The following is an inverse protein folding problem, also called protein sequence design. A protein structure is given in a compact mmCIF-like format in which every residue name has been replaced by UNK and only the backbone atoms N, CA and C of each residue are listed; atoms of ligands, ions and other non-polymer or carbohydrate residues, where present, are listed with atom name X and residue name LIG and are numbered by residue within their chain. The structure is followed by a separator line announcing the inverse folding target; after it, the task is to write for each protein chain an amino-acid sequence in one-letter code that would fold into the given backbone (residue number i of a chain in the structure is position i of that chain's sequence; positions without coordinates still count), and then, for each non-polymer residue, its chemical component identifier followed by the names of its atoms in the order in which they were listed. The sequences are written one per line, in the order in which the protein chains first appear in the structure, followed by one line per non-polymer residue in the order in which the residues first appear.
data_IF_316611948434
#
_entry.id   IF_316611948434
#
_cell.length_a   1.000
_cell.length_b   1.000
_cell.length_c   1.000
_cell.angle_alpha   90.00
_cell.angle_beta   90.00
_cell.angle_gamma   90.00
#
_symmetry.space_group_name_H-M   'P 1'
#
loop_
_entity.id
_entity.type
_entity.pdbx_description
1 polymer ?
#
# COMPACT_ATOMS: atom_id res chain seq x y z
N UNK A 1 17.36 -26.91 -32.42
CA UNK A 1 17.07 -26.14 -31.05
C UNK A 1 15.67 -25.28 -31.61
N UNK A 2 14.44 -25.61 -31.62
CA UNK A 2 13.63 -25.20 -32.17
C UNK A 2 13.13 -23.67 -31.63
N UNK A 3 12.83 -22.55 -32.55
CA UNK A 3 12.37 -21.57 -31.71
C UNK A 3 10.40 -21.69 -32.06
N UNK A 4 9.89 -20.98 -30.97
CA UNK A 4 8.47 -21.54 -31.10
C UNK A 4 7.74 -20.64 -32.20
N UNK A 5 7.31 -20.87 -33.27
CA UNK A 5 6.68 -19.73 -34.24
C UNK A 5 5.74 -18.99 -33.74
N UNK A 6 5.84 -17.47 -33.66
CA UNK A 6 5.12 -16.54 -33.48
C UNK A 6 3.77 -17.13 -34.27
N UNK A 7 2.84 -17.32 -33.92
CA UNK A 7 1.62 -17.96 -34.09
C UNK A 7 0.38 -16.82 -34.55
N UNK A 8 0.86 -15.51 -33.83
CA UNK A 8 0.00 -14.13 -34.24
C UNK A 8 1.01 -13.04 -35.41
N UNK A 9 1.45 -13.73 -36.09
CA UNK A 9 1.11 -13.01 -37.82
C UNK A 9 -0.16 -13.16 -37.99
N UNK A 10 -1.06 -11.70 -37.27
CA UNK A 10 -2.70 -11.55 -38.17
C UNK A 10 -1.98 -10.75 -39.13
N UNK A 11 -1.81 -11.36 -40.55
CA UNK A 11 -1.97 -10.66 -41.39
C UNK A 11 -3.02 -9.93 -41.79
N UNK A 12 -3.36 -8.65 -41.48
CA UNK A 12 -4.64 -8.20 -41.51
C UNK A 12 -4.48 -7.45 -43.02
N UNK A 13 -4.52 -8.37 -43.65
CA UNK A 13 -4.98 -7.48 -45.25
C UNK A 13 -6.66 -7.08 -45.26
N UNK A 14 -6.24 -5.33 -45.48
CA UNK A 14 -7.48 -4.90 -45.46
C UNK A 14 -8.24 -5.58 -46.67
N UNK A 15 -9.45 -6.40 -46.58
CA UNK A 15 -10.07 -6.87 -47.36
C UNK A 15 -10.79 -6.21 -48.46
N UNK A 16 -9.86 -5.67 -49.49
CA UNK A 16 -10.65 -4.44 -50.57
C UNK A 16 -11.54 -4.64 -51.01
N UNK A 17 -12.49 -5.98 -51.40
CA UNK A 17 -13.30 -6.31 -52.43
C UNK A 17 -14.24 -5.64 -52.32
N UNK A 18 -14.69 -4.51 -51.81
CA UNK A 18 -15.86 -3.32 -51.36
C UNK A 18 -15.45 -2.68 -51.64
N UNK A 19 -14.25 -2.02 -52.21
CA UNK A 19 -13.51 -0.27 -52.83
C UNK A 19 -13.59 -0.88 -54.03
N UNK A 20 -15.09 0.09 -55.10
CA UNK A 20 -15.05 0.25 -56.12
C UNK A 20 -14.33 -0.78 -57.32
N UNK A 21 -14.57 -1.62 -57.18
CA UNK A 21 -14.23 -1.99 -59.42
C UNK A 21 -15.45 -2.71 -59.73
N UNK A 22 -15.98 -0.44 -60.12
CA UNK A 22 -17.19 -0.27 -61.36
C UNK A 22 -16.37 0.29 -62.24
N UNK A 23 -14.43 0.10 -62.51
CA UNK A 23 -13.81 0.23 -63.26
C UNK A 23 -14.08 -0.48 -64.45
N UNK A 24 -15.26 -0.24 -65.37
CA UNK A 24 -15.35 -1.07 -66.57
C UNK A 24 -13.72 -0.86 -67.56
N UNK A 25 -13.07 -2.05 -67.49
CA UNK A 25 -12.28 -2.46 -68.51
C UNK A 25 -13.21 -2.94 -69.18
N UNK A 26 -13.59 -3.07 -70.33
CA UNK A 26 -14.24 -3.60 -71.45
C UNK A 26 -14.05 -4.84 -71.25
N UNK A 27 -14.41 -5.83 -70.68
CA UNK A 27 -14.32 -7.53 -70.47
C UNK A 27 -15.65 -8.32 -70.46
N UNK A 28 -16.58 -7.67 -71.15
CA UNK A 28 -18.01 -7.69 -70.85
C UNK A 28 -18.04 -9.15 -70.86
N UNK A 29 -18.48 -9.84 -69.58
CA UNK A 29 -18.56 -11.25 -69.39
C UNK A 29 -19.68 -11.94 -70.39
N UNK A 30 -20.58 -11.20 -71.22
CA UNK A 30 -21.73 -11.44 -72.38
C UNK A 30 -21.58 -10.53 -73.13
N UNK A 31 -21.42 -11.65 -74.20
CA UNK A 31 -21.70 -10.52 -75.26
C UNK A 31 -22.89 -11.59 -76.51
N UNK A 32 -23.29 -10.59 -77.50
CA UNK A 32 -24.43 -11.35 -78.68
C UNK A 32 -23.86 -12.95 -78.86
N UNK A 33 -22.90 -13.01 -79.32
CA UNK A 33 -22.27 -14.57 -79.88
C UNK A 33 -22.29 -15.50 -78.47
N UNK A 34 -22.10 -15.43 -77.42
CA UNK A 34 -21.69 -16.06 -76.29
C UNK A 34 -22.62 -16.24 -74.95
N UNK A 35 -24.18 -15.39 -75.25
CA UNK A 35 -24.95 -15.73 -74.38
C UNK A 35 -25.36 -17.26 -73.85
N UNK A 36 -25.58 -18.14 -74.48
CA UNK A 36 -25.90 -19.41 -74.24
C UNK A 36 -24.26 -19.75 -73.51
N UNK A 37 -23.36 -19.99 -74.07
CA UNK A 37 -22.13 -20.44 -73.36
C UNK A 37 -22.03 -19.75 -71.42
N UNK A 38 -22.45 -18.66 -71.74
CA UNK A 38 -22.33 -17.54 -70.39
C UNK A 38 -23.42 -17.81 -69.17
N UNK A 39 -24.34 -18.59 -69.91
CA UNK A 39 -25.85 -18.94 -69.26
C UNK A 39 -25.95 -20.07 -68.76
N UNK A 40 -25.21 -21.22 -69.11
CA UNK A 40 -24.59 -22.09 -69.17
C UNK A 40 -23.76 -22.59 -67.56
N UNK A 41 -22.62 -21.57 -68.09
CA UNK A 41 -21.71 -21.19 -67.04
C UNK A 41 -22.68 -20.78 -65.19
N UNK A 42 -23.38 -19.70 -65.67
CA UNK A 42 -24.35 -19.16 -64.47
C UNK A 42 -25.32 -20.13 -63.92
N UNK A 43 -25.88 -20.97 -64.82
CA UNK A 43 -26.89 -22.23 -64.52
C UNK A 43 -25.81 -23.63 -63.35
N UNK A 44 -24.71 -23.20 -63.95
CA UNK A 44 -24.12 -24.57 -63.19
C UNK A 44 -23.35 -23.80 -61.73
N UNK A 45 -22.57 -22.38 -61.83
CA UNK A 45 -22.49 -21.85 -60.41
C UNK A 45 -24.02 -21.90 -59.60
N UNK A 46 -25.06 -21.21 -60.21
CA UNK A 46 -26.34 -21.07 -59.30
C UNK A 46 -26.94 -22.87 -58.92
N UNK A 47 -26.25 -23.65 -59.48
CA UNK A 47 -26.89 -24.96 -59.28
C UNK A 47 -25.54 -25.34 -58.28
N UNK A 48 -24.06 -25.28 -58.13
CA UNK A 48 -22.66 -25.34 -57.22
C UNK A 48 -23.05 -24.71 -56.18
N UNK A 49 -23.98 -23.31 -56.07
CA UNK A 49 -24.65 -22.59 -54.54
C UNK A 49 -26.24 -23.42 -54.30
N UNK A 50 -26.45 -24.40 -54.56
CA UNK A 50 -27.74 -24.67 -54.50
C UNK A 50 -28.99 -24.10 -55.45
N UNK A 51 -28.71 -23.65 -55.82
CA UNK A 51 -30.16 -22.60 -56.58
C UNK A 51 -30.65 -23.53 -58.14
N UNK A 52 -31.95 -23.95 -57.99
CA UNK A 52 -32.86 -24.24 -58.88
C UNK A 52 -31.55 -23.98 -60.81
N UNK A 53 -31.97 -24.99 -61.78
CA UNK A 53 -31.75 -24.21 -62.42
C UNK A 53 -32.38 -23.73 -63.37
N UNK A 54 -31.63 -22.36 -64.27
CA UNK A 54 -32.47 -22.18 -64.94
C UNK A 54 -33.08 -21.69 -66.16
N UNK A 55 -32.82 -22.93 -66.57
CA UNK A 55 -33.38 -23.88 -67.66
C UNK A 55 -35.00 -24.30 -67.78
N UNK A 56 -35.47 -23.91 -68.79
CA UNK A 56 -37.33 -24.88 -68.77
C UNK A 56 -36.92 -26.18 -69.53
N UNK A 57 -37.92 -27.15 -68.55
CA UNK A 57 -37.91 -28.33 -69.28
C UNK A 57 -39.06 -28.68 -70.09
N UNK A 58 -39.16 -27.61 -70.67
CA UNK A 58 -40.07 -27.66 -71.63
C UNK A 58 -39.67 -27.35 -73.08
N UNK A 59 -39.15 -28.65 -73.53
CA UNK A 59 -38.80 -28.44 -75.10
C UNK A 59 -39.57 -27.80 -75.69
N UNK A 60 -40.58 -26.97 -75.77
CA UNK A 60 -41.31 -26.36 -76.80
C UNK A 60 -41.16 -25.13 -77.05
N UNK A 61 -40.00 -24.08 -77.09
CA UNK A 61 -39.97 -23.16 -77.76
C UNK A 61 -38.71 -22.71 -78.59
N UNK A 62 -39.49 -22.00 -79.83
CA UNK A 62 -38.52 -21.71 -80.87
C UNK A 62 -37.45 -20.68 -81.05
N UNK A 63 -37.28 -20.46 -79.88
CA UNK A 63 -36.35 -19.51 -79.57
C UNK A 63 -35.00 -20.13 -79.40
N UNK A 64 -33.61 -19.15 -80.03
CA UNK A 64 -32.19 -19.82 -80.05
C UNK A 64 -32.07 -20.09 -78.10
N UNK A 65 -32.23 -19.21 -77.31
CA UNK A 65 -31.96 -19.69 -75.38
C UNK A 65 -32.46 -20.25 -74.94
N UNK A 66 -32.78 -21.42 -74.43
CA UNK A 66 -33.63 -22.18 -73.61
C UNK A 66 -34.14 -21.83 -71.99
N UNK A 67 -33.66 -20.13 -71.89
CA UNK A 67 -33.97 -20.10 -70.51
C UNK A 67 -35.00 -19.74 -70.05
N UNK A 68 -35.89 -19.64 -68.79
CA UNK A 68 -36.69 -19.57 -67.90
C UNK A 68 -36.18 -18.02 -67.61
N UNK A 69 -36.15 -17.03 -68.03
CA UNK A 69 -36.51 -15.80 -67.00
C UNK A 69 -37.00 -15.43 -65.39
N UNK A 70 -38.41 -15.92 -65.78
CA UNK A 70 -39.01 -16.43 -64.26
C UNK A 70 -38.16 -16.59 -63.24
N UNK A 71 -37.63 -18.01 -64.03
CA UNK A 71 -36.51 -18.79 -62.78
C UNK A 71 -35.44 -18.05 -62.40
N UNK A 72 -34.83 -17.36 -63.72
CA UNK A 72 -33.47 -16.45 -63.09
C UNK A 72 -33.98 -15.28 -62.45
N UNK A 73 -35.24 -14.95 -62.86
CA UNK A 73 -35.74 -13.48 -62.04
C UNK A 73 -35.65 -14.01 -60.22
N UNK A 74 -36.33 -15.21 -60.06
CA UNK A 74 -36.57 -15.89 -58.73
C UNK A 74 -35.12 -16.10 -58.34
N UNK A 75 -34.24 -16.66 -58.64
CA UNK A 75 -32.79 -16.80 -58.15
C UNK A 75 -31.94 -15.72 -57.91
N UNK A 76 -32.10 -14.67 -59.22
CA UNK A 76 -31.01 -13.50 -58.74
C UNK A 76 -31.57 -12.71 -57.32
N UNK A 77 -33.14 -12.92 -57.20
CA UNK A 77 -33.85 -11.99 -56.19
C UNK A 77 -33.46 -12.66 -54.58
N UNK A 78 -33.79 -14.33 -54.85
CA UNK A 78 -32.71 -15.29 -53.91
C UNK A 78 -31.19 -15.03 -53.30
N UNK A 79 -30.41 -15.11 -54.16
CA UNK A 79 -29.03 -14.56 -54.02
C UNK A 79 -29.12 -12.74 -53.93
N UNK A 80 -29.52 -11.98 -54.26
CA UNK A 80 -29.35 -10.49 -53.78
C UNK A 80 -29.87 -10.80 -52.04
N UNK A 81 -30.71 -11.70 -51.92
CA UNK A 81 -31.22 -11.56 -50.50
C UNK A 81 -29.69 -12.58 -48.91
N UNK A 82 -29.64 -13.68 -50.06
CA UNK A 82 -28.73 -14.16 -49.46
C UNK A 82 -27.37 -13.54 -49.40
N UNK A 83 -27.00 -12.95 -50.37
CA UNK A 83 -25.93 -11.67 -49.95
C UNK A 83 -25.99 -10.32 -48.98
N UNK A 84 -26.95 -10.10 -48.92
CA UNK A 84 -27.45 -9.49 -47.86
C UNK A 84 -27.13 -9.70 -46.58
N UNK A 85 -28.21 -10.83 -46.40
CA UNK A 85 -27.72 -11.49 -45.32
C UNK A 85 -26.54 -11.69 -44.55
N UNK A 86 -25.55 -12.27 -45.73
CA UNK A 86 -24.12 -13.00 -45.55
C UNK A 86 -23.10 -10.71 -45.18
N UNK A 87 -23.56 -10.62 -45.81
CA UNK A 87 -22.68 -9.15 -45.99
C UNK A 87 -23.29 -8.78 -44.15
N UNK A 88 -24.51 -8.38 -43.62
CA UNK A 88 -25.00 -8.84 -42.30
C UNK A 88 -24.02 -9.37 -41.24
N UNK A 89 -24.19 -10.86 -41.41
CA UNK A 89 -23.74 -12.00 -40.43
C UNK A 89 -21.93 -11.69 -40.61
N UNK A 90 -21.43 -11.50 -41.70
CA UNK A 90 -19.74 -11.03 -41.75
C UNK A 90 -19.58 -9.76 -41.02
N UNK A 91 -20.42 -8.56 -40.79
CA UNK A 91 -19.88 -7.29 -40.14
C UNK A 91 -20.16 -7.76 -38.42
N UNK A 92 -21.42 -8.44 -37.81
CA UNK A 92 -21.37 -8.87 -37.13
C UNK A 92 -20.59 -9.72 -36.82
N UNK A 93 -19.93 -10.53 -36.91
CA UNK A 93 -18.57 -11.34 -36.80
C UNK A 93 -17.31 -10.47 -36.44
N UNK A 94 -17.33 -9.33 -37.89
CA UNK A 94 -16.07 -8.66 -37.68
C UNK A 94 -15.86 -7.75 -35.93
N UNK A 95 -17.42 -6.88 -35.97
CA UNK A 95 -17.52 -6.43 -34.54
C UNK A 95 -17.16 -7.56 -33.63
N UNK A 96 -17.77 -8.74 -33.62
CA UNK A 96 -17.61 -9.26 -32.47
C UNK A 96 -15.94 -9.71 -32.37
N UNK A 97 -15.02 -9.66 -33.63
CA UNK A 97 -13.85 -10.36 -33.50
C UNK A 97 -13.01 -8.89 -33.07
N UNK A 98 -13.30 -8.00 -33.56
CA UNK A 98 -12.69 -6.11 -32.58
C UNK A 98 -13.19 -6.50 -31.47
N UNK A 99 -14.21 -6.82 -31.28
CA UNK A 99 -14.23 -6.60 -29.20
C UNK A 99 -13.42 -7.72 -28.42
N UNK A 100 -13.70 -8.86 -29.14
CA UNK A 100 -12.82 -10.08 -28.60
C UNK A 100 -11.25 -9.82 -28.55
N UNK A 101 -10.42 -8.96 -29.52
CA UNK A 101 -9.51 -8.66 -29.95
C UNK A 101 -9.07 -7.33 -28.99
N UNK A 102 -9.99 -6.39 -28.51
CA UNK A 102 -9.91 -5.87 -27.52
C UNK A 102 -9.64 -6.26 -26.13
N UNK A 103 -10.36 -7.31 -25.78
CA UNK A 103 -10.41 -7.73 -24.55
C UNK A 103 -9.62 -8.69 -24.29
N UNK A 104 -8.38 -9.03 -25.28
CA UNK A 104 -7.50 -9.70 -25.39
C UNK A 104 -6.27 -9.15 -24.98
N UNK A 105 -6.39 -8.09 -25.70
CA UNK A 105 -5.43 -6.66 -25.34
C UNK A 105 -5.12 -6.16 -23.64
N UNK A 106 -6.39 -6.02 -23.17
CA UNK A 106 -6.76 -5.64 -21.92
C UNK A 106 -6.49 -6.53 -21.05
N UNK A 107 -6.72 -7.83 -21.06
CA UNK A 107 -6.61 -9.28 -19.90
C UNK A 107 -4.58 -9.15 -20.21
N UNK A 108 -4.09 -9.36 -21.24
CA UNK A 108 -2.75 -9.58 -21.57
C UNK A 108 -1.81 -8.25 -21.06
N UNK A 109 -2.34 -6.90 -21.03
CA UNK A 109 -1.58 -5.87 -20.25
C UNK A 109 -2.25 -6.05 -18.97
N UNK A 110 -3.23 -6.41 -17.79
CA UNK A 110 -3.43 -6.76 -16.59
C UNK A 110 -2.41 -7.59 -16.81
N UNK A 111 -2.77 -8.78 -17.37
CA UNK A 111 -1.34 -10.41 -16.63
C UNK A 111 0.06 -9.76 -16.74
N UNK A 112 0.81 -9.21 -17.65
CA UNK A 112 1.89 -8.33 -17.76
C UNK A 112 2.04 -7.43 -16.42
N UNK A 113 0.74 -6.51 -16.24
CA UNK A 113 1.27 -5.95 -14.49
C UNK A 113 1.02 -6.92 -13.37
N UNK A 114 0.05 -7.73 -13.37
CA UNK A 114 0.36 -8.86 -12.57
C UNK A 114 1.71 -9.53 -12.32
N UNK A 115 2.21 -9.97 -13.23
CA UNK A 115 3.36 -10.38 -13.53
C UNK A 115 4.78 -9.86 -12.71
N UNK A 116 4.57 -8.52 -12.79
CA UNK A 116 5.84 -7.54 -12.74
C UNK A 116 4.98 -7.31 -10.87
N UNK A 117 4.19 -6.72 -10.47
CA UNK A 117 3.45 -7.28 -8.93
C UNK A 117 4.08 -8.34 -8.52
N UNK A 118 3.89 -9.36 -8.93
CA UNK A 118 4.54 -10.65 -8.19
C UNK A 118 6.41 -11.05 -8.04
N UNK A 119 6.63 -10.52 -9.36
CA UNK A 119 7.99 -10.11 -9.16
C UNK A 119 9.19 -8.97 -8.55
N UNK A 120 8.20 -7.98 -7.98
CA UNK A 120 8.24 -6.81 -7.45
C UNK A 120 8.20 -7.68 -5.31
N UNK A 121 6.88 -8.40 -5.36
CA UNK A 121 6.90 -8.68 -4.41
C UNK A 121 7.79 -10.14 -3.81
N UNK A 122 8.17 -10.59 -4.64
CA UNK A 122 9.05 -11.72 -4.81
C UNK A 122 10.58 -11.40 -4.55
N UNK A 123 11.00 -10.04 -5.01
CA UNK A 123 12.21 -9.49 -4.53
C UNK A 123 12.11 -8.95 -3.04
N UNK A 124 11.15 -8.67 -2.67
CA UNK A 124 10.80 -7.52 -1.20
C UNK A 124 11.11 -8.92 -0.26
N UNK A 125 10.44 -10.04 -0.45
CA UNK A 125 10.32 -11.12 -0.13
C UNK A 125 12.15 -11.90 0.59
N UNK A 126 12.36 -11.54 -0.74
CA UNK A 126 14.42 -12.00 -0.63
C UNK A 126 14.82 -11.27 0.45
N UNK A 127 14.60 -9.84 0.01
CA UNK A 127 15.49 -8.69 0.99
C UNK A 127 15.32 -9.24 1.96
N UNK A 128 13.58 -9.51 2.73
CA UNK A 128 13.48 -9.36 3.76
C UNK A 128 14.20 -10.82 4.31
N UNK A 129 13.77 -11.86 3.58
CA UNK A 129 14.63 -13.46 4.05
C UNK A 129 16.10 -13.20 4.34
N UNK A 130 17.05 -12.00 3.92
CA UNK A 130 17.97 -12.07 3.84
C UNK A 130 18.29 -10.76 5.13
N UNK A 131 17.78 -10.24 5.62
CA UNK A 131 17.61 -9.47 6.42
C UNK A 131 17.11 -10.34 7.63
N UNK A 132 16.55 -10.73 7.65
CA UNK A 132 16.08 -11.74 8.78
C UNK A 132 17.17 -12.80 9.20
N UNK A 133 18.07 -13.27 8.04
CA UNK A 133 19.36 -14.45 8.15
C UNK A 133 20.56 -13.38 8.71
N UNK A 134 20.45 -11.99 8.44
CA UNK A 134 21.64 -11.30 8.84
C UNK A 134 21.67 -10.66 10.32
N UNK A 135 20.20 -10.47 10.71
CA UNK A 135 19.10 -10.36 12.28
C UNK A 135 19.53 -11.42 13.36
N UNK A 136 19.34 -12.94 12.44
CA UNK A 136 19.48 -13.90 13.49
C UNK A 136 20.84 -14.36 13.83
N UNK A 137 22.41 -13.93 12.94
CA UNK A 137 23.50 -14.25 12.84
C UNK A 137 24.03 -13.22 13.65
N UNK A 138 23.39 -11.86 13.75
CA UNK A 138 23.98 -11.07 14.28
C UNK A 138 23.37 -10.82 16.53
N UNK A 139 21.64 -11.62 16.28
CA UNK A 139 21.63 -12.47 17.65
C UNK A 139 22.51 -13.40 18.26
N UNK A 140 22.50 -14.06 16.75
CA UNK A 140 23.91 -15.20 17.83
C UNK A 140 25.11 -14.89 18.18
N UNK A 141 25.88 -13.97 17.52
CA UNK A 141 26.91 -13.22 17.80
C UNK A 141 27.07 -12.57 19.56
N UNK A 142 25.87 -11.64 19.36
CA UNK A 142 25.27 -11.07 20.84
C UNK A 142 25.23 -12.11 21.77
N UNK A 143 24.69 -13.07 21.47
CA UNK A 143 23.95 -14.64 22.77
C UNK A 143 25.56 -14.98 22.90
N UNK A 144 26.69 -15.28 22.22
CA UNK A 144 27.90 -15.86 22.46
C UNK A 144 28.81 -14.50 23.22
N UNK A 145 28.50 -13.45 22.92
CA UNK A 145 29.34 -12.32 23.93
C UNK A 145 28.65 -12.14 24.96
N UNK A 146 27.23 -12.51 24.94
CA UNK A 146 26.87 -12.53 26.50
C UNK A 146 27.08 -13.66 27.96
N UNK A 147 27.19 -14.45 26.85
CA UNK A 147 27.65 -15.33 27.44
C UNK A 147 29.23 -15.51 28.17
N UNK A 148 30.11 -15.27 27.14
CA UNK A 148 31.32 -15.29 27.59
C UNK A 148 31.83 -13.61 28.69
N UNK A 149 31.03 -13.01 28.95
CA UNK A 149 30.82 -12.13 29.37
C UNK A 149 30.30 -12.53 30.67
N UNK A 150 29.50 -13.13 30.91
CA UNK A 150 28.60 -14.02 32.07
C UNK A 150 29.87 -14.67 32.59
N UNK A 151 31.04 -15.81 31.82
CA UNK A 151 31.49 -16.64 32.29
C UNK A 151 32.96 -15.53 32.85
N UNK A 152 33.07 -14.53 32.29
CA UNK A 152 34.62 -13.79 32.73
C UNK A 152 33.69 -13.30 34.40
N UNK A 153 32.72 -12.67 34.59
CA UNK A 153 31.85 -12.44 35.66
C UNK A 153 32.01 -13.21 36.47
N UNK A 154 31.45 -14.58 36.64
CA UNK A 154 31.71 -15.45 37.41
C UNK A 154 33.06 -15.78 37.74
N UNK A 155 33.81 -15.94 36.69
CA UNK A 155 35.26 -15.83 37.24
C UNK A 155 35.97 -14.80 38.00
N UNK A 156 35.82 -13.54 37.86
CA UNK A 156 36.44 -12.49 38.23
C UNK A 156 35.57 -12.23 39.74
N UNK A 157 34.27 -12.80 39.75
CA UNK A 157 33.37 -13.07 41.26
C UNK A 157 34.34 -14.30 42.27
N UNK A 158 34.66 -15.16 41.49
CA UNK A 158 35.71 -15.78 42.54
C UNK A 158 37.12 -15.79 42.84
N UNK A 159 37.00 -15.23 41.80
CA UNK A 159 39.21 -14.06 42.23
C UNK A 159 38.95 -13.25 43.80
N UNK A 160 37.88 -12.63 42.99
CA UNK A 160 37.72 -11.36 44.44
C UNK A 160 37.29 -12.55 45.88
N UNK A 161 36.11 -13.20 45.62
CA UNK A 161 35.61 -14.18 46.72
C UNK A 161 37.45 -14.61 47.47
N UNK A 162 38.10 -15.51 46.28
CA UNK A 162 39.77 -15.95 47.04
C UNK A 162 40.12 -14.91 47.61
N UNK A 163 40.00 -13.73 47.07
CA UNK A 163 41.21 -12.50 47.85
C UNK A 163 40.33 -11.79 48.69
N UNK A 164 39.29 -12.00 49.30
CA UNK A 164 38.93 -11.41 50.52
C UNK A 164 38.82 -12.59 51.37
N UNK A 165 39.18 -13.54 51.12
CA UNK A 165 39.54 -14.85 51.98
C UNK A 165 40.68 -14.71 52.78
N UNK A 166 41.77 -14.68 51.68
CA UNK A 166 43.42 -13.98 51.84
C UNK A 166 43.73 -13.36 53.17
N UNK A 167 43.18 -11.97 52.29
CA UNK A 167 43.33 -10.98 53.31
C UNK A 167 42.18 -10.76 54.53
N UNK A 168 41.59 -12.07 55.00
CA UNK A 168 41.32 -12.27 56.20
C UNK A 168 41.83 -13.13 56.59
N UNK A 169 42.68 -13.99 56.26
CA UNK A 169 43.88 -14.87 56.89
C UNK A 169 44.77 -14.15 57.10
N UNK A 170 45.63 -12.85 56.11
CA UNK A 170 46.41 -12.33 56.69
C UNK A 170 45.81 -11.17 57.83
N UNK A 171 44.75 -10.30 58.18
CA UNK A 171 44.40 -9.63 59.02
C UNK A 171 44.01 -10.28 60.19
N UNK A 172 43.94 -11.68 60.17
CA UNK A 172 43.65 -12.60 61.49
C UNK A 172 45.42 -12.72 62.11
N UNK A 173 46.25 -13.35 61.24
CA UNK A 173 47.76 -13.47 61.44
C UNK A 173 48.40 -12.01 61.81
N UNK A 174 48.30 -10.76 61.58
CA UNK A 174 48.53 -9.65 62.06
C UNK A 174 48.00 -8.88 63.63
N UNK A 175 46.52 -9.51 63.58
CA UNK A 175 46.05 -9.66 64.63
C UNK A 175 46.62 -10.02 65.85
N UNK A 176 46.95 -11.23 65.81
CA UNK A 176 47.51 -12.08 66.68
C UNK A 176 48.95 -11.95 67.13
N UNK A 177 49.57 -11.41 66.19
CA UNK A 177 51.28 -10.99 66.23
C UNK A 177 50.76 -9.86 67.07
N UNK A 178 50.08 -8.54 66.98
CA UNK A 178 49.72 -7.63 67.53
C UNK A 178 49.89 -7.77 69.03
N UNK A 179 48.49 -8.82 69.44
CA UNK A 179 48.11 -9.06 70.15
C UNK A 179 49.42 -10.07 70.79
N UNK A 180 50.20 -10.78 70.42
CA UNK A 180 51.19 -11.44 71.06
C UNK A 180 52.41 -10.55 71.73
N UNK A 181 52.38 -9.37 70.85
CA UNK A 181 53.27 -8.05 71.27
C UNK A 181 52.70 -7.43 72.66
N UNK A 182 51.30 -7.18 72.39
CA UNK A 182 50.70 -6.57 73.29
C UNK A 182 50.83 -7.05 74.77
N UNK A 183 50.85 -8.73 74.69
CA UNK A 183 51.01 -9.82 75.89
C UNK A 183 52.37 -9.59 76.64
N UNK A 184 53.56 -9.36 75.57
CA UNK A 184 54.92 -9.20 75.93
C UNK A 184 55.16 -8.32 76.67
N UNK A 185 54.45 -7.21 75.93
CA UNK A 185 54.79 -6.04 76.22
C UNK A 185 54.16 -5.57 77.41
N UNK A 186 52.60 -5.89 77.94
CA UNK A 186 52.10 -6.22 79.43
C UNK A 186 53.05 -6.57 80.13
N UNK A 187 53.75 -8.02 80.08
CA UNK A 187 54.65 -8.73 80.82
C UNK A 187 55.36 -8.09 81.43
N UNK A 188 56.32 -7.40 80.39
CA UNK A 188 57.30 -6.68 81.04
C UNK A 188 57.09 -5.21 81.54
N UNK A 189 56.22 -4.87 81.15
CA UNK A 189 55.12 -3.61 82.23
C UNK A 189 55.26 -4.23 83.89
N UNK A 190 54.44 -5.49 84.05
CA UNK A 190 54.23 -6.03 85.16
C UNK A 190 55.62 -6.52 85.93
N UNK A 191 56.38 -7.11 85.00
CA UNK A 191 58.26 -7.38 85.81
C UNK A 191 59.18 -6.42 86.56
N UNK A 192 58.68 -5.69 85.51
CA UNK A 192 59.73 -4.20 86.11
C UNK A 192 59.29 -3.44 87.27
N UNK A 193 57.45 -3.93 87.23
CA UNK A 193 56.80 -2.97 88.84
C UNK A 193 56.54 -4.13 89.87
N UNK A 194 57.63 -4.66 90.57
CA UNK A 194 57.00 -5.45 91.41
C UNK A 194 56.07 -4.60 93.00
N UNK A 195 56.42 -3.12 92.70
CA UNK A 195 56.44 -2.28 94.04
C UNK A 195 55.36 -0.97 93.24
N UNK A 196 53.98 -1.02 93.37
CA UNK A 196 53.27 0.25 93.46
C UNK A 196 52.48 0.77 92.86
N UNK A 197 50.85 0.68 93.46
CA UNK A 197 49.89 1.19 93.08
C UNK A 197 50.56 2.46 92.46
N UNK A 198 50.58 3.23 91.70
CA UNK A 198 50.42 4.02 90.97
C UNK A 198 50.43 3.87 89.18
N UNK A 199 49.71 4.80 88.51
CA UNK A 199 48.69 5.73 88.56
C UNK A 199 48.41 6.05 86.74
N UNK A 200 46.74 6.33 86.72
CA UNK A 200 46.76 7.58 85.73
C UNK A 200 47.56 7.72 84.90
N UNK A 201 48.14 6.76 83.77
CA UNK A 201 48.98 7.95 83.02
C UNK A 201 48.01 8.65 81.85
N UNK A 202 47.60 9.17 81.57
CA UNK A 202 46.42 10.12 80.26
C UNK A 202 47.40 9.99 79.03
N UNK A 203 47.08 9.26 78.42
CA UNK A 203 47.34 9.67 76.96
C UNK A 203 48.14 10.61 76.34
N UNK A 204 47.71 11.88 76.91
CA UNK A 204 48.28 13.81 76.20
C UNK A 204 49.63 13.47 76.34
N UNK A 205 50.60 13.16 76.79
CA UNK A 205 51.74 13.20 77.00
C UNK A 205 52.88 12.46 75.94
N UNK A 206 52.28 11.55 74.95
CA UNK A 206 53.17 11.14 73.65
C UNK A 206 53.38 11.49 72.08
N UNK A 207 52.66 13.04 72.15
CA UNK A 207 52.48 13.91 70.67
C UNK A 207 53.60 15.10 70.73
N UNK A 208 55.02 15.04 71.48
CA UNK A 208 55.40 15.81 70.96
C UNK A 208 56.21 15.43 69.82
N UNK A 209 55.73 15.57 68.87
CA UNK A 209 56.79 14.44 67.36
C UNK A 209 57.18 16.85 67.00
N UNK A 210 58.43 16.40 67.55
CA UNK A 210 59.07 18.37 66.88
C UNK A 210 59.14 18.02 65.18
N UNK A 211 58.67 17.07 64.28
CA UNK A 211 58.54 17.79 62.97
C UNK A 211 57.77 18.30 62.05
N UNK A 212 58.28 19.80 61.93
CA UNK A 212 57.73 20.58 61.05
C UNK A 212 57.28 20.07 59.43
N UNK A 213 57.57 18.50 59.06
CA UNK A 213 57.35 18.30 57.79
C UNK A 213 56.41 16.82 58.16
N UNK A 214 54.80 16.71 58.05
CA UNK A 214 54.02 16.28 57.49
C UNK A 214 54.01 16.17 56.18
N UNK A 215 54.10 14.98 55.51
CA UNK A 215 54.15 14.89 54.11
C UNK A 215 52.59 15.21 53.62
N UNK A 216 53.03 16.00 53.08
CA UNK A 216 51.40 16.74 52.35
C UNK A 216 51.16 15.68 50.82
N UNK A 217 49.84 14.73 51.56
CA UNK A 217 49.18 14.22 50.46
C UNK A 217 48.73 15.19 49.61
N UNK A 218 49.62 15.14 48.71
CA UNK A 218 48.41 15.60 47.11
C UNK A 218 47.37 15.30 46.52
N UNK A 219 46.20 15.15 47.53
CA UNK A 219 45.17 14.91 47.25
C UNK A 219 44.20 15.71 47.37
N UNK A 220 44.81 16.96 47.18
CA UNK A 220 43.67 18.53 46.63
C UNK A 220 43.43 19.09 45.07
N UNK A 221 44.42 18.54 44.38
CA UNK A 221 44.32 18.63 43.07
C UNK A 221 43.99 17.26 42.03
N UNK A 222 44.28 16.15 42.66
CA UNK A 222 43.74 15.07 42.15
C UNK A 222 41.99 14.86 42.67
N UNK A 223 41.69 14.82 44.09
CA UNK A 223 40.38 14.95 44.24
C UNK A 223 39.71 15.97 43.46
N UNK A 224 40.28 17.18 43.15
CA UNK A 224 39.24 18.03 42.37
C UNK A 224 39.18 18.17 41.20
N UNK A 225 40.37 17.09 40.45
CA UNK A 225 40.66 16.91 39.06
C UNK A 225 39.52 15.43 38.80
N UNK A 226 39.38 14.27 39.87
CA UNK A 226 38.17 13.77 39.82
C UNK A 226 36.91 14.07 39.82
N UNK A 227 37.06 14.75 40.85
CA UNK A 227 35.31 15.54 40.76
C UNK A 227 34.82 16.56 39.74
N UNK A 228 35.90 16.94 38.88
CA UNK A 228 35.72 17.77 37.55
C UNK A 228 35.25 16.67 36.77
N UNK A 229 35.91 15.50 36.81
CA UNK A 229 36.17 14.39 35.92
C UNK A 229 34.51 13.92 35.76
N UNK A 230 34.42 13.87 37.22
CA UNK A 230 32.78 13.15 37.64
C UNK A 230 31.96 14.29 37.45
N UNK A 231 31.89 15.51 37.13
CA UNK A 231 30.80 16.32 36.73
C UNK A 231 30.35 16.38 35.24
N UNK A 232 32.09 16.41 34.74
CA UNK A 232 31.87 16.34 33.29
C UNK A 232 31.21 15.21 32.27
N UNK A 233 31.60 13.68 33.62
CA UNK A 233 31.12 12.68 32.63
C UNK A 233 29.78 12.69 33.01
N UNK A 234 28.82 12.96 34.21
CA UNK A 234 27.70 13.77 34.03
C UNK A 234 26.91 14.66 33.08
N UNK A 235 27.40 15.44 32.82
CA UNK A 235 26.97 16.08 31.93
C UNK A 235 26.95 15.87 30.90
N UNK A 236 28.26 15.19 30.31
CA UNK A 236 28.39 14.29 29.25
C UNK A 236 26.90 13.41 28.33
N UNK A 237 27.05 12.52 29.95
CA UNK A 237 26.14 11.78 30.02
C UNK A 237 24.63 12.07 29.43
N UNK A 238 24.00 13.02 30.50
CA UNK A 238 22.94 14.11 29.95
C UNK A 238 22.99 14.64 28.46
N UNK A 239 24.21 15.06 28.41
CA UNK A 239 24.03 15.46 26.45
C UNK A 239 23.71 14.66 25.62
N UNK A 240 24.46 13.46 26.16
CA UNK A 240 24.41 12.24 24.93
C UNK A 240 22.73 11.96 25.09
N UNK A 241 22.60 11.58 26.16
CA UNK A 241 20.84 11.50 26.50
C UNK A 241 19.84 12.59 25.52
N UNK A 242 20.10 13.48 26.03
CA UNK A 242 19.39 14.34 25.18
C UNK A 242 19.98 14.52 23.66
N UNK A 243 20.37 13.86 23.13
CA UNK A 243 20.99 14.06 21.79
C UNK A 243 20.50 12.92 21.46
N UNK A 244 20.25 11.76 21.78
CA UNK A 244 19.74 10.55 21.97
C UNK A 244 18.27 10.55 21.50
N UNK A 245 17.57 11.18 22.11
CA UNK A 245 16.20 11.98 22.25
C UNK A 245 15.72 12.97 20.98
N UNK A 246 16.63 13.91 20.34
CA UNK A 246 16.54 14.41 19.79
C UNK A 246 16.39 14.39 18.08
N UNK A 247 17.63 12.96 18.51
CA UNK A 247 17.55 11.60 16.50
C UNK A 247 16.28 11.21 16.85
N UNK A 248 15.98 10.15 18.02
CA UNK A 248 14.45 9.27 18.11
C UNK A 248 13.47 10.26 17.58
N UNK A 249 13.62 11.39 18.03
CA UNK A 249 12.36 12.62 17.71
C UNK A 249 12.35 12.90 16.14
N UNK A 250 13.60 12.77 15.72
CA UNK A 250 13.77 12.77 14.18
C UNK A 250 13.86 11.78 13.05
N UNK A 251 13.28 10.65 13.96
CA UNK A 251 13.71 9.20 13.27
C UNK A 251 11.93 9.19 13.34
N UNK A 252 11.02 9.28 14.26
CA UNK A 252 9.49 9.33 14.04
C UNK A 252 9.21 10.59 13.49
N UNK A 253 9.41 11.62 13.23
CA UNK A 253 9.34 12.34 12.18
C UNK A 253 8.99 11.78 10.61
N UNK A 254 10.32 11.18 10.49
CA UNK A 254 10.70 10.97 9.57
C UNK A 254 9.83 9.59 9.03
N UNK A 255 9.38 8.82 9.73
CA UNK A 255 8.20 7.76 10.40
C UNK A 255 6.89 7.76 9.67
N UNK A 256 6.49 9.14 10.39
CA UNK A 256 5.24 10.00 10.08
C UNK A 256 5.48 10.42 8.84
N UNK A 257 6.29 10.94 7.84
CA UNK A 257 6.40 11.75 6.79
C UNK A 257 6.21 10.57 5.78
N UNK A 258 6.97 9.18 6.08
CA UNK A 258 6.77 8.20 5.28
C UNK A 258 5.05 7.36 5.18
N UNK A 259 4.49 7.52 6.52
CA UNK A 259 3.45 6.77 6.48
C UNK A 259 2.19 7.90 5.81
N UNK A 260 2.51 8.98 6.20
CA UNK A 260 1.78 10.54 5.81
C UNK A 260 1.87 10.22 3.70
N UNK A 261 2.82 10.05 3.54
CA UNK A 261 2.68 10.08 1.97
C UNK A 261 2.35 8.47 1.34
N UNK A 262 2.00 7.19 2.00
CA UNK A 262 1.86 6.31 2.08
C UNK A 262 0.53 6.48 1.59
N UNK A 263 -0.41 6.65 2.52
CA UNK A 263 -1.63 7.76 2.76
C UNK A 263 -2.22 8.36 1.89
N UNK A 264 -1.24 8.85 0.90
CA UNK A 264 -1.50 9.77 -0.09
C UNK A 264 -1.74 8.82 -1.10
N UNK A 265 -0.80 8.13 -1.48
CA UNK A 265 -0.27 7.18 -2.62
C UNK A 265 -1.59 6.17 -2.67
N UNK A 266 -1.89 5.63 -1.60
CA UNK A 266 -3.21 5.07 -1.63
C UNK A 266 -4.69 5.49 -1.88
N UNK A 267 -4.91 6.99 -1.52
CA UNK A 267 -5.67 7.51 -1.85
C UNK A 267 -6.41 8.35 -3.46
N UNK A 268 -4.65 8.38 -3.52
CA UNK A 268 -4.89 8.92 -5.21
C UNK A 268 -4.82 7.51 -6.21
N UNK A 269 -5.07 6.32 -5.87
CA UNK A 269 -5.16 4.70 -6.31
C UNK A 269 -6.70 4.70 -6.12
N UNK A 270 -7.39 5.23 -5.33
CA UNK A 270 -8.64 4.69 -4.55
C UNK A 270 -9.67 5.70 -5.69
N UNK A 271 -8.96 7.06 -6.56
CA UNK A 271 -9.65 8.14 -7.31
C UNK A 271 -10.23 9.31 -6.20
N UNK A 272 -9.24 9.33 -4.77
CA UNK A 272 -10.13 10.50 -4.09
C UNK A 272 -9.07 11.82 -4.64
N UNK A 273 -10.20 12.95 -4.31
CA UNK A 273 -9.71 14.25 -4.52
C UNK A 273 -8.33 14.29 -3.66
N UNK A 274 -7.28 15.32 -4.04
CA UNK A 274 -5.73 14.99 -3.10
C UNK A 274 -6.50 16.38 -1.76
N UNK A 275 -7.72 16.95 -2.51
CA UNK A 275 -8.25 17.88 -1.38
C UNK A 275 -8.64 17.79 -0.49
N UNK A 276 -9.21 16.65 -0.02
CA UNK A 276 -10.00 16.08 0.73
C UNK A 276 -9.33 15.37 1.75
N UNK A 277 -8.07 14.91 1.43
CA UNK A 277 -7.38 14.18 3.00
C UNK A 277 -5.55 14.61 2.93
N UNK A 278 -5.30 16.54 2.30
CA UNK A 278 -4.50 16.93 2.40
C UNK A 278 -4.96 17.66 4.23
N UNK A 279 -6.51 17.78 4.43
CA UNK A 279 -7.46 18.42 5.53
C UNK A 279 -7.07 17.23 6.49
N UNK A 280 -6.94 15.95 6.56
CA UNK A 280 -7.21 14.93 7.86
C UNK A 280 -6.32 14.78 8.41
N UNK A 281 -5.29 15.14 8.80
CA UNK A 281 -4.41 15.34 9.97
C UNK A 281 -3.47 16.87 9.64
N UNK A 282 -3.64 17.72 10.56
CA UNK A 282 -2.65 18.92 10.82
C UNK A 282 -1.44 18.43 10.92
N UNK A 283 -0.72 17.64 10.21
CA UNK A 283 0.97 17.62 10.59
C UNK A 283 1.21 18.78 11.07
N UNK A 284 0.82 19.77 9.77
CA UNK A 284 1.83 21.00 9.83
C UNK A 284 1.40 22.18 11.31
N UNK A 285 0.51 21.53 12.32
CA UNK A 285 0.01 22.39 13.29
C UNK A 285 0.93 21.29 14.68
N UNK A 286 1.35 20.17 14.54
CA UNK A 286 2.42 19.53 15.34
C UNK A 286 3.74 20.09 15.13
N UNK A 287 4.04 21.00 13.88
CA UNK A 287 5.33 21.19 13.46
C UNK A 287 5.78 22.86 14.08
N UNK A 288 4.33 23.22 13.94
CA UNK A 288 4.91 24.64 14.51
C UNK A 288 4.46 24.89 16.32
N UNK A 289 4.43 23.97 17.04
CA UNK A 289 4.28 24.06 18.56
C UNK A 289 3.12 24.58 18.96
N UNK A 290 2.16 25.13 18.02
CA UNK A 290 0.31 25.63 18.38
C UNK A 290 -0.06 24.56 19.35
N UNK A 291 -0.94 24.56 19.89
CA UNK A 291 -1.51 23.73 20.71
C UNK A 291 -2.41 22.94 19.96
N UNK A 292 -2.03 21.38 19.99
CA UNK A 292 -2.39 20.65 19.22
C UNK A 292 -3.98 19.88 19.65
N UNK A 293 -4.44 20.70 20.19
CA UNK A 293 -5.91 20.30 21.09
C UNK A 293 -6.78 21.97 20.66
N UNK A 294 -6.08 22.71 20.84
CA UNK A 294 -7.04 23.95 19.96
C UNK A 294 -7.23 23.95 18.42
N UNK A 295 -5.84 23.38 18.00
CA UNK A 295 -6.28 23.03 16.12
C UNK A 295 -7.04 22.28 16.13
N UNK A 296 -7.15 20.90 16.35
CA UNK A 296 -7.95 20.08 16.55
C UNK A 296 -9.65 20.29 16.87
N UNK A 297 -9.33 20.93 18.10
CA UNK A 297 -11.22 22.02 18.45
C UNK A 297 -11.79 22.39 17.70
N UNK A 298 -10.88 23.39 17.14
CA UNK A 298 -11.64 24.34 16.06
C UNK A 298 -12.06 23.75 14.95
N UNK A 299 -11.04 22.84 14.60
CA UNK A 299 -11.63 22.14 13.02
C UNK A 299 -12.62 20.63 13.53
N UNK A 300 -12.77 20.39 14.59
CA UNK A 300 -13.86 19.44 14.74
C UNK A 300 -14.82 20.78 14.94
N UNK A 301 -15.00 21.75 15.51
CA UNK A 301 -16.64 22.61 15.25
C UNK A 301 -16.86 22.85 14.25
N UNK A 302 -15.58 23.41 13.25
CA UNK A 302 -15.75 23.56 11.88
C UNK A 302 -16.38 22.44 10.96
N UNK A 303 -15.98 21.26 10.82
CA UNK A 303 -16.51 20.10 10.56
C UNK A 303 -18.03 19.66 11.15
N UNK A 304 -18.51 19.95 12.21
CA UNK A 304 -20.16 19.87 12.62
C UNK A 304 -20.73 21.48 12.21
N UNK A 305 -20.19 22.15 12.04
CA UNK A 305 -20.91 23.53 11.67
C UNK A 305 -21.54 22.68 9.84
N UNK A 306 -20.39 22.49 9.26
CA UNK A 306 -20.75 21.85 8.21
C UNK A 306 -21.59 20.93 7.95
N UNK A 307 -21.82 20.09 8.67
CA UNK A 307 -22.69 18.18 8.59
C UNK A 307 -23.55 18.93 9.33
N UNK A 308 -23.65 20.43 10.13
CA UNK A 308 -25.69 20.66 10.68
C UNK A 308 -25.87 21.63 9.57
N UNK A 309 -24.72 22.53 9.18
CA UNK A 309 -25.08 23.62 7.65
C UNK A 309 -26.08 21.96 6.42
N UNK A 310 -24.88 21.20 5.96
CA UNK A 310 -25.41 19.94 4.91
C UNK A 310 -26.85 19.47 5.10
N UNK A 311 -27.21 19.35 6.81
CA UNK A 311 -27.87 18.34 7.25
C UNK A 311 -29.46 19.53 7.48
N UNK A 312 -28.70 20.96 7.27
CA UNK A 312 -30.34 22.13 7.09
C UNK A 312 -30.60 22.29 5.45
N UNK A 313 -29.53 22.04 4.93
CA UNK A 313 -30.10 22.18 3.37
C UNK A 313 -30.64 20.85 2.64
N UNK A 314 -30.77 19.83 3.35
CA UNK A 314 -31.58 18.16 3.24
C UNK A 314 -32.40 18.49 3.41
N UNK A 315 -32.66 18.67 4.92
CA UNK A 315 -34.27 19.31 5.46
C UNK A 315 -35.00 20.56 4.68
N UNK A 316 -34.11 21.53 4.16
CA UNK A 316 -34.96 22.38 3.60
C UNK A 316 -35.33 22.07 1.84
N UNK A 317 -34.48 21.45 1.23
CA UNK A 317 -34.38 20.59 0.22
C UNK A 317 -35.88 19.52 0.06
N UNK A 318 -36.32 18.96 1.21
CA UNK A 318 -37.35 18.13 1.66
C UNK A 318 -38.51 19.03 2.02
N UNK A 319 -38.77 19.97 2.68
CA UNK A 319 -39.53 20.92 2.59
C UNK A 319 -40.17 21.42 1.46
N UNK A 320 -39.43 21.99 0.45
CA UNK A 320 -39.40 22.55 -0.50
C UNK A 320 -40.22 21.29 -1.53
N UNK A 321 -39.57 20.11 -1.62
CA UNK A 321 -40.75 19.10 -2.48
C UNK A 321 -41.91 18.91 -1.86
N UNK A 322 -41.75 18.41 -0.57
CA UNK A 322 -42.70 18.47 0.19
C UNK A 322 -44.26 19.64 -0.44
N UNK A 323 -43.54 21.23 -0.13
CA UNK A 323 -44.60 21.87 -0.75
C UNK A 323 -45.20 21.80 -2.31
N UNK A 324 -44.00 21.67 -2.91
CA UNK A 324 -44.34 21.26 -4.17
C UNK A 324 -45.44 20.10 -4.62
N UNK A 325 -45.25 19.22 -4.00
CA UNK A 325 -45.98 18.01 -3.83
C UNK A 325 -47.27 18.28 -3.53
N UNK A 326 -47.87 19.28 -2.36
CA UNK A 326 -49.17 19.89 -1.94
C UNK A 326 -49.34 20.54 -3.02
N UNK A 327 -48.94 21.28 -3.36
CA UNK A 327 -49.33 21.88 -4.52
C UNK A 327 -49.88 21.52 -6.35
N UNK A 328 -48.96 20.26 -6.27
CA UNK A 328 -49.45 19.46 -7.45
C UNK A 328 -50.72 18.79 -7.00
N UNK A 329 -51.15 18.07 -5.81
CA UNK A 329 -52.42 17.89 -5.45
C UNK A 329 -53.54 18.81 -5.30
N UNK A 330 -53.18 20.08 -4.52
CA UNK A 330 -54.11 20.82 -4.95
C UNK A 330 -54.06 21.18 -6.11
N UNK A 331 -53.29 21.76 -7.42
CA UNK A 331 -54.27 21.52 -8.89
C UNK A 331 -54.58 20.56 -9.68
N UNK A 332 -54.04 19.40 -9.18
CA UNK A 332 -55.51 17.79 -9.83
C UNK A 332 -56.65 17.57 -8.95
N UNK A 333 -56.89 18.51 -7.47
CA UNK A 333 -58.05 18.73 -7.03
C UNK A 333 -58.64 19.91 -7.92
N UNK A 334 -58.41 20.83 -7.65
CA UNK A 334 -58.86 22.24 -8.94
C UNK A 334 -59.63 20.99 -10.15
N UNK A 335 -59.04 20.58 -10.92
CA UNK A 335 -59.05 19.50 -12.53
C UNK A 335 -60.29 19.01 -12.17
N UNK A 336 -60.48 18.76 -10.75
CA UNK A 336 -61.56 17.47 -10.83
C UNK A 336 -63.06 18.12 -10.12
N UNK A 337 -62.35 18.89 -9.63
CA UNK A 337 -64.05 20.39 -9.68
C UNK A 337 -64.76 20.61 -10.85
N UNK A 338 -63.54 21.51 -11.70
CA UNK A 338 -64.38 21.44 -12.93
C UNK A 338 -64.40 20.69 -13.96
N UNK A 339 -64.67 19.43 -13.80
CA UNK A 339 -64.68 18.26 -14.18
C UNK A 339 -66.03 17.76 -14.19
N UNK A 340 -66.89 18.13 -12.79
CA UNK A 340 -67.58 17.75 -11.95
C UNK A 340 -69.07 18.87 -11.88
N UNK A 341 -68.72 19.53 -12.14
CA UNK A 341 -69.68 20.80 -12.85
C UNK A 341 -70.78 20.29 -14.24
N UNK A 342 -69.89 19.76 -14.69
CA UNK A 342 -70.26 19.06 -16.80
C UNK A 342 -71.45 18.03 -16.43
N UNK A 343 -71.24 17.66 -15.34
CA UNK A 343 -72.16 15.70 -15.28
C UNK A 343 -73.57 16.72 -14.34
N UNK A 344 -74.24 16.92 -14.53
CA UNK A 344 -76.30 17.16 -14.09
C UNK A 344 -77.16 16.79 -15.12
N UNK A 345 -77.57 15.52 -15.01
CA UNK A 345 -78.38 15.35 -16.22
C UNK A 345 -79.78 16.04 -16.51
N UNK A 346 -79.63 16.37 -17.07
CA UNK A 346 -81.37 17.32 -17.43
C UNK A 346 -82.12 16.19 -17.42
N UNK A 347 -83.11 15.90 -16.40
CA UNK A 347 -84.80 15.30 -16.84
C UNK A 347 -85.39 16.11 -17.61
N UNK A 348 -86.09 15.58 -19.07
CA UNK A 348 -86.72 16.54 -19.58
C UNK A 348 -87.74 15.46 -19.24
N UNK A 349 -88.90 16.34 -18.77
CA UNK A 349 -90.33 15.80 -19.05
C UNK A 349 -91.06 15.58 -20.04
N UNK A 350 -91.59 14.58 -19.74
CA UNK A 350 -92.78 14.15 -20.85
C UNK A 350 -94.23 14.81 -20.20
N UNK A 351 -94.80 15.91 -21.89
CA UNK A 351 -95.91 15.50 -22.13
C UNK A 351 -95.92 14.05 -22.71
#
# INVERSE_FOLDING_TARGET
MNQPRSIYKTDYVPFDWMENNFSSGNNDFCSSENIDECLRHISQELSALGYPSIYSSSSDCGYAVNCDIVRLLNVTFELIGSCREHAQIKDDLECRNRRLSSDLSTLSKKNALLKESLEQSENKYKSVLERERQLKEKNNRLLQTIKNEKEESKKLSSQMQQQKITYQHEMRKYENTISQMKTKLNQIISDRNPDKKVASISPSYLLQRNSKQRGKWQTGSVAKSCMEEMYSSVISSYENRCQEMMKEISEYRSCFEQIHYQIIEINLSIGGSMQDFMDLIPLKAIWNRTDLRVTLDDRFQYLLNKLKGNALKIVADNSRKSENEATLLKLKLSSHEELNEESKPCEQSCN
#
